data_IF_662524006510
#
_entry.id   IF_662524006510
#
_cell.length_a   1.000
_cell.length_b   1.000
_cell.length_c   1.000
_cell.angle_alpha   90.00
_cell.angle_beta   90.00
_cell.angle_gamma   90.00
#
_symmetry.space_group_name_H-M   'P 1'
#
loop_
_entity.id
_entity.type
_entity.pdbx_description
1 polymer ?
#
# COMPACT_ATOMS: atom_id res chain seq x y z
N UNK A 1 -21.18 57.09 2.05
CA UNK A 1 -21.73 56.72 0.63
C UNK A 1 -20.66 55.18 -0.06
N UNK A 2 -21.76 54.47 0.08
CA UNK A 2 -21.24 52.66 -0.57
C UNK A 2 -21.02 52.76 -1.82
N UNK A 3 -20.09 51.31 -2.27
CA UNK A 3 -19.82 50.46 -2.72
C UNK A 3 -19.23 49.51 -2.81
N UNK A 4 -19.65 47.88 -2.37
CA UNK A 4 -19.89 47.00 -2.89
C UNK A 4 -19.30 46.65 -3.85
N UNK A 5 -18.60 45.78 -4.57
CA UNK A 5 -18.47 44.14 -3.57
C UNK A 5 -17.93 43.28 -4.77
N UNK A 6 -17.47 41.80 -4.54
CA UNK A 6 -17.26 41.25 -5.05
C UNK A 6 -16.46 40.47 -4.46
N UNK A 7 -16.62 39.26 -3.94
CA UNK A 7 -15.75 38.74 -3.40
C UNK A 7 -15.59 37.12 -4.63
N UNK A 8 -14.86 36.66 -5.74
CA UNK A 8 -14.38 36.06 -6.59
C UNK A 8 -14.12 34.73 -5.92
N UNK A 9 -15.56 33.81 -5.95
CA UNK A 9 -15.39 32.57 -6.01
C UNK A 9 -14.54 31.78 -6.34
N UNK A 10 -13.04 31.27 -6.58
CA UNK A 10 -12.85 30.55 -7.01
C UNK A 10 -13.23 29.21 -6.76
N UNK A 11 -13.99 28.48 -7.52
CA UNK A 11 -14.78 27.22 -7.68
C UNK A 11 -13.44 26.08 -8.25
N UNK A 12 -12.34 25.79 -7.16
CA UNK A 12 -11.90 24.85 -7.37
C UNK A 12 -12.54 23.43 -8.01
N UNK A 13 -12.52 22.98 -9.54
CA UNK A 13 -13.35 21.94 -9.85
C UNK A 13 -13.45 20.83 -8.84
N UNK A 14 -14.03 20.39 -8.54
CA UNK A 14 -14.58 19.02 -8.37
C UNK A 14 -15.10 18.14 -9.63
N UNK A 15 -14.31 17.34 -9.54
CA UNK A 15 -15.45 16.28 -10.88
C UNK A 15 -15.66 15.28 -10.16
N UNK A 16 -17.29 14.96 -10.39
CA UNK A 16 -17.82 14.31 -10.00
C UNK A 16 -17.04 13.12 -10.62
N UNK A 17 -16.50 11.70 -10.32
CA UNK A 17 -15.92 10.11 -10.68
C UNK A 17 -17.46 9.44 -10.60
N UNK A 18 -18.20 9.40 -10.25
CA UNK A 18 -19.48 8.46 -10.36
C UNK A 18 -20.06 8.43 -11.69
N UNK A 19 -19.47 9.49 -12.51
CA UNK A 19 -19.51 9.28 -14.02
C UNK A 19 -18.68 9.30 -14.86
N UNK A 20 -19.23 7.81 -15.35
CA UNK A 20 -17.88 6.74 -16.23
C UNK A 20 -17.41 8.00 -17.16
N UNK A 21 -16.06 8.79 -17.13
CA UNK A 21 -15.58 9.12 -18.23
C UNK A 21 -15.11 8.47 -19.46
N UNK A 22 -15.61 8.86 -21.06
CA UNK A 22 -15.32 8.37 -21.74
C UNK A 22 -14.15 8.75 -22.16
N UNK A 23 -13.32 7.59 -22.77
CA UNK A 23 -11.84 7.97 -23.17
C UNK A 23 -11.75 9.37 -23.61
N UNK A 24 -10.39 9.65 -23.06
CA UNK A 24 -10.04 11.09 -22.78
C UNK A 24 -8.99 11.23 -24.44
N UNK A 25 -9.66 11.95 -25.12
CA UNK A 25 -8.78 11.96 -26.94
C UNK A 25 -7.70 13.18 -26.60
N UNK A 26 -6.77 12.94 -26.57
CA UNK A 26 -5.24 13.75 -26.86
C UNK A 26 -5.47 14.63 -28.16
N UNK A 27 -4.38 16.01 -28.39
CA UNK A 27 -4.71 16.60 -29.39
C UNK A 27 -3.28 15.69 -30.49
N UNK A 28 -3.91 15.84 -31.87
CA UNK A 28 -3.27 14.97 -33.28
C UNK A 28 -1.95 14.93 -33.01
N UNK A 29 -1.91 13.53 -33.40
CA UNK A 29 -0.69 12.64 -34.29
C UNK A 29 -0.81 12.61 -35.23
N UNK A 30 -0.42 13.43 -36.26
CA UNK A 30 -0.21 12.85 -37.87
C UNK A 30 0.94 11.85 -37.98
N UNK A 31 0.37 10.57 -37.86
CA UNK A 31 1.07 9.33 -38.26
C UNK A 31 0.56 8.28 -38.93
N UNK A 32 1.02 7.74 -39.69
CA UNK A 32 0.08 6.87 -40.62
C UNK A 32 -0.41 5.36 -39.90
N UNK A 33 -1.93 5.51 -40.59
CA UNK A 33 -2.65 4.45 -39.85
C UNK A 33 -1.68 2.63 -39.83
N UNK A 34 -1.05 2.50 -38.55
CA UNK A 34 -1.06 0.99 -38.82
C UNK A 34 -2.06 -0.04 -38.47
N UNK A 35 -2.35 -1.12 -39.15
CA UNK A 35 -2.86 -1.64 -39.62
C UNK A 35 -3.36 -2.21 -38.17
N UNK A 36 -4.76 -2.82 -38.18
CA UNK A 36 -5.39 -3.26 -37.32
C UNK A 36 -4.82 -4.67 -37.48
N UNK A 37 -4.45 -5.47 -35.82
CA UNK A 37 -3.88 -6.63 -35.86
C UNK A 37 -5.29 -7.72 -36.22
N UNK A 38 -4.84 -8.13 -37.18
CA UNK A 38 -5.38 -9.39 -37.77
C UNK A 38 -6.37 -10.36 -36.37
N UNK A 39 -7.59 -10.85 -36.28
CA UNK A 39 -7.91 -11.83 -35.65
C UNK A 39 -7.03 -12.60 -35.10
N UNK A 40 -7.08 -12.99 -33.52
CA UNK A 40 -6.63 -13.57 -32.57
C UNK A 40 -7.40 -15.06 -32.97
N UNK A 41 -6.28 -15.71 -33.20
CA UNK A 41 -6.83 -17.38 -33.32
C UNK A 41 -7.80 -17.96 -32.01
N UNK A 42 -8.94 -18.13 -31.88
CA UNK A 42 -9.46 -18.62 -30.73
C UNK A 42 -9.02 -19.95 -30.00
N UNK A 43 -8.62 -20.00 -29.14
CA UNK A 43 -8.16 -21.24 -28.71
C UNK A 43 -6.50 -21.12 -28.48
N UNK A 44 -6.39 -20.67 -27.29
CA UNK A 44 -4.98 -20.87 -26.50
C UNK A 44 -5.18 -20.78 -25.27
N UNK A 45 -6.26 -21.08 -24.25
CA UNK A 45 -6.22 -20.87 -22.72
C UNK A 45 -4.68 -20.10 -22.19
N UNK A 46 -5.08 -19.04 -21.54
CA UNK A 46 -3.78 -18.89 -20.39
C UNK A 46 -3.67 -20.18 -19.32
N UNK A 47 -2.30 -20.55 -19.17
CA UNK A 47 -2.09 -21.43 -18.65
C UNK A 47 -2.70 -21.27 -17.20
N UNK A 48 -3.48 -22.03 -16.71
CA UNK A 48 -4.53 -22.35 -15.75
C UNK A 48 -2.99 -22.28 -14.54
N UNK A 49 -3.09 -22.12 -13.20
CA UNK A 49 -2.34 -21.98 -12.04
C UNK A 49 -2.50 -23.75 -11.24
N UNK A 50 -1.26 -24.47 -12.01
CA UNK A 50 -1.27 -25.99 -11.89
C UNK A 50 -2.30 -26.08 -10.87
N UNK A 51 -3.18 -26.85 -11.49
CA UNK A 51 -4.28 -27.76 -11.07
C UNK A 51 -4.01 -29.06 -9.88
N UNK A 52 -3.01 -28.86 -8.73
CA UNK A 52 -2.64 -29.63 -8.29
C UNK A 52 -3.72 -29.22 -6.74
N UNK A 53 -4.46 -30.28 -6.77
CA UNK A 53 -5.33 -30.21 -5.44
C UNK A 53 -5.02 -29.69 -4.26
N UNK A 54 -5.04 -28.30 -4.17
CA UNK A 54 -4.85 -28.02 -2.53
C UNK A 54 -5.40 -28.71 -1.75
N UNK A 55 -4.13 -29.06 -0.55
CA UNK A 55 -4.67 -29.80 0.18
C UNK A 55 -6.11 -29.50 0.77
N UNK A 56 -7.01 -30.54 0.91
CA UNK A 56 -8.64 -30.33 1.35
C UNK A 56 -8.45 -29.74 2.53
N UNK A 57 -7.49 -29.35 3.67
CA UNK A 57 -7.30 -28.75 4.50
C UNK A 57 -7.54 -27.50 4.73
N UNK A 58 -6.77 -26.75 3.29
CA UNK A 58 -6.32 -25.66 3.06
C UNK A 58 -7.28 -24.48 3.01
N UNK A 59 -8.24 -25.50 2.09
CA UNK A 59 -9.16 -24.16 1.74
C UNK A 59 -10.33 -24.16 2.98
N UNK A 60 -10.74 -25.00 3.96
CA UNK A 60 -11.64 -25.18 5.41
C UNK A 60 -10.91 -24.20 6.29
N UNK A 61 -9.37 -24.02 6.12
CA UNK A 61 -8.58 -23.49 6.99
C UNK A 61 -8.60 -21.86 7.07
N UNK A 62 -8.73 -21.51 5.63
CA UNK A 62 -8.47 -20.39 5.45
C UNK A 62 -9.61 -19.49 4.87
N UNK A 63 -10.68 -20.28 4.28
CA UNK A 63 -12.34 -19.65 3.69
C UNK A 63 -13.02 -18.76 5.81
N UNK A 64 -12.96 -17.81 5.46
CA UNK A 64 -13.81 -16.54 6.23
C UNK A 64 -12.90 -16.32 7.21
N UNK A 65 -11.71 -16.63 7.40
CA UNK A 65 -10.61 -15.84 8.36
C UNK A 65 -9.94 -14.62 7.94
N UNK A 66 -10.00 -13.99 9.25
CA UNK A 66 -8.71 -13.20 8.86
C UNK A 66 -7.10 -13.51 9.30
N UNK A 67 -6.45 -12.84 7.84
CA UNK A 67 -5.06 -13.22 8.67
C UNK A 67 -4.26 -12.27 8.33
N UNK A 68 -3.51 -11.76 9.23
CA UNK A 68 -2.30 -10.74 9.45
C UNK A 68 -0.86 -10.76 9.38
N UNK A 69 -0.36 -11.06 8.31
CA UNK A 69 0.84 -11.42 7.85
C UNK A 69 1.88 -10.36 7.58
N UNK A 70 2.82 -10.64 8.98
CA UNK A 70 4.26 -9.54 8.81
C UNK A 70 5.26 -10.00 8.28
N UNK A 71 5.17 -9.15 6.92
CA UNK A 71 6.59 -9.47 6.44
C UNK A 71 7.61 -8.65 6.89
N UNK A 72 8.68 -9.81 6.91
CA UNK A 72 9.94 -9.75 8.03
C UNK A 72 10.90 -9.44 6.98
N UNK A 73 12.27 -8.56 7.09
CA UNK A 73 13.63 -8.00 6.04
C UNK A 73 13.06 -7.57 5.02
N UNK A 74 13.70 -7.93 3.59
CA UNK A 74 13.51 -7.89 2.28
C UNK A 74 12.82 -7.71 1.97
N UNK A 75 12.02 -7.55 1.71
CA UNK A 75 10.65 -7.84 0.51
C UNK A 75 11.44 -8.12 -0.94
N UNK A 76 12.24 -9.66 -1.18
CA UNK A 76 13.01 -9.98 -2.50
C UNK A 76 12.18 -10.13 -3.48
N UNK A 77 12.77 -10.10 -4.75
CA UNK A 77 12.13 -11.13 -6.07
C UNK A 77 11.91 -11.69 -6.23
N UNK A 78 12.73 -12.92 -5.34
CA UNK A 78 12.60 -14.07 -5.00
C UNK A 78 11.26 -15.27 -3.80
N UNK A 79 10.72 -14.47 -3.52
CA UNK A 79 9.91 -14.70 -3.00
C UNK A 79 8.20 -14.68 -2.96
N UNK A 80 7.64 -16.19 -2.99
CA UNK A 80 6.69 -16.63 -3.25
C UNK A 80 5.48 -15.75 -2.87
N UNK A 81 5.12 -15.30 -2.01
CA UNK A 81 4.58 -14.50 -1.46
C UNK A 81 3.08 -13.68 -2.25
N UNK A 82 3.55 -13.46 -3.27
CA UNK A 82 2.39 -12.74 -4.23
C UNK A 82 1.49 -13.57 -4.65
N UNK A 83 2.23 -14.96 -4.65
CA UNK A 83 1.46 -16.14 -5.45
C UNK A 83 0.50 -16.70 -4.09
N UNK A 84 0.89 -16.91 -3.15
CA UNK A 84 0.42 -17.60 -1.70
C UNK A 84 -0.55 -16.58 -1.43
N UNK A 85 -0.19 -15.05 -1.05
CA UNK A 85 -1.30 -14.23 -0.62
C UNK A 85 -2.39 -14.59 -1.61
N UNK A 86 -2.13 -14.29 -3.13
CA UNK A 86 -3.09 -14.49 -3.77
C UNK A 86 -3.99 -15.58 -4.15
N UNK A 87 -3.29 -16.70 -4.02
CA UNK A 87 -3.72 -18.06 -3.67
C UNK A 87 -4.99 -18.10 -2.41
N UNK A 88 -4.45 -17.64 -0.71
CA UNK A 88 -5.34 -17.50 -0.21
C UNK A 88 -6.69 -16.60 -0.29
N UNK A 89 -6.53 -15.13 -1.11
CA UNK A 89 -7.57 -14.30 -0.98
C UNK A 89 -8.57 -15.39 -2.10
N UNK A 90 -8.31 -15.95 -3.18
CA UNK A 90 -9.22 -17.17 -4.28
C UNK A 90 -9.66 -17.89 -2.98
N UNK A 91 -9.06 -18.47 -2.00
CA UNK A 91 -9.92 -19.53 -0.91
C UNK A 91 -10.65 -19.07 -0.28
N UNK A 92 -10.81 -17.56 -0.21
CA UNK A 92 -11.81 -17.04 0.35
C UNK A 92 -11.37 -16.18 1.79
N UNK A 93 -9.93 -15.98 2.24
CA UNK A 93 -9.17 -15.61 2.85
C UNK A 93 -9.44 -14.01 2.99
N UNK A 94 -9.73 -13.24 4.08
CA UNK A 94 -9.07 -11.95 4.40
C UNK A 94 -7.91 -11.19 4.79
N UNK A 95 -6.89 -11.07 3.93
CA UNK A 95 -5.73 -11.13 4.26
C UNK A 95 -4.89 -9.41 3.97
N UNK A 96 -4.76 -9.19 5.62
CA UNK A 96 -3.66 -8.03 5.63
C UNK A 96 -2.10 -8.31 5.72
N UNK A 97 -1.25 -7.72 4.75
CA UNK A 97 0.22 -7.76 4.92
C UNK A 97 0.79 -6.35 5.48
N UNK A 98 1.49 -6.82 6.97
CA UNK A 98 1.98 -5.56 7.49
C UNK A 98 4.09 -5.86 6.82
N UNK A 99 4.35 -4.83 6.47
CA UNK A 99 5.54 -4.99 5.18
C UNK A 99 6.48 -4.04 6.42
N UNK A 100 7.95 -4.49 6.18
CA UNK A 100 8.82 -3.78 6.97
C UNK A 100 9.74 -2.64 5.22
N UNK A 101 10.76 -2.45 5.87
CA UNK A 101 11.67 -1.96 4.52
C UNK A 101 12.86 -1.01 5.38
N UNK A 102 13.14 -1.62 6.57
CA UNK A 102 14.95 -1.44 7.31
C UNK A 102 15.61 -1.11 6.29
N UNK A 103 16.20 -2.51 5.90
CA UNK A 103 17.53 -2.58 4.44
C UNK A 103 17.19 -1.19 3.63
N UNK A 104 16.00 -0.66 2.66
CA UNK A 104 16.27 0.31 2.16
C UNK A 104 16.23 1.48 2.67
N UNK A 105 15.65 2.13 3.52
CA UNK A 105 15.30 2.94 4.95
C UNK A 105 17.13 3.10 5.01
N UNK A 106 17.71 2.45 5.38
CA UNK A 106 19.41 2.40 5.63
C UNK A 106 19.83 3.25 4.37
N UNK A 107 19.64 2.16 3.31
CA UNK A 107 20.42 2.63 1.65
C UNK A 107 19.88 4.28 1.47
N UNK A 108 18.97 4.37 2.18
CA UNK A 108 18.48 5.74 1.59
C UNK A 108 18.73 6.58 1.90
N UNK A 109 18.85 6.75 3.49
CA UNK A 109 19.78 7.95 4.77
C UNK A 109 21.14 7.80 3.89
N UNK A 110 22.06 6.76 3.86
CA UNK A 110 23.33 6.82 3.41
C UNK A 110 23.56 7.85 1.89
N UNK A 111 22.56 7.56 1.01
CA UNK A 111 22.68 8.40 -0.60
C UNK A 111 22.34 10.30 0.12
N UNK A 112 22.25 10.35 1.51
CA UNK A 112 22.04 11.35 1.69
C UNK A 112 22.93 12.34 2.79
N UNK A 113 24.01 11.38 2.89
CA UNK A 113 24.89 11.27 3.84
C UNK A 113 24.90 11.48 5.29
N UNK A 114 23.76 10.47 5.54
CA UNK A 114 22.57 10.20 6.99
C UNK A 114 23.32 8.85 7.54
N UNK A 115 23.66 8.85 8.64
CA UNK A 115 24.24 7.71 8.86
C UNK A 115 23.15 6.91 9.97
N UNK A 116 22.75 5.43 9.91
CA UNK A 116 21.35 4.93 10.62
C UNK A 116 22.18 4.89 12.03
N UNK A 117 21.48 5.21 12.95
CA UNK A 117 21.67 4.68 14.60
C UNK A 117 20.54 3.56 15.12
N UNK A 118 20.72 3.17 16.01
CA UNK A 118 19.35 1.95 16.48
C UNK A 118 20.04 2.15 18.29
N UNK A 119 19.01 2.15 18.46
CA UNK A 119 18.90 2.07 20.32
C UNK A 119 18.16 1.02 20.39
N UNK A 120 18.43 -0.25 20.84
CA UNK A 120 17.52 -1.12 21.79
C UNK A 120 17.15 -2.00 20.51
N UNK A 121 17.69 -2.10 19.39
CA UNK A 121 17.33 -2.63 18.32
C UNK A 121 16.29 -1.84 17.50
N UNK A 122 15.45 -0.41 18.11
CA UNK A 122 14.73 0.02 17.08
C UNK A 122 15.87 1.31 16.33
N UNK A 123 15.47 1.70 15.21
CA UNK A 123 15.99 2.75 14.68
C UNK A 123 15.48 4.31 15.03
N UNK A 124 16.56 4.82 16.05
CA UNK A 124 16.56 6.03 15.91
C UNK A 124 16.26 7.18 15.23
N UNK A 125 15.09 7.61 15.04
CA UNK A 125 14.27 8.40 14.41
C UNK A 125 14.34 9.70 14.58
N UNK A 126 14.78 10.95 14.05
CA UNK A 126 14.82 12.18 14.53
C UNK A 126 13.83 12.57 13.09
N UNK A 127 14.00 13.91 12.59
CA UNK A 127 13.02 14.45 11.87
C UNK A 127 12.90 14.22 10.40
N UNK A 128 14.02 14.35 9.66
CA UNK A 128 14.84 13.86 8.63
C UNK A 128 14.81 12.12 8.15
N UNK A 129 15.30 11.72 9.42
CA UNK A 129 14.91 9.86 9.17
C UNK A 129 13.48 9.82 9.13
N UNK A 130 12.68 10.51 9.81
CA UNK A 130 10.99 10.13 9.74
C UNK A 130 10.57 10.47 8.53
N UNK A 131 11.28 11.80 7.79
CA UNK A 131 10.33 11.64 6.58
C UNK A 131 11.03 10.78 5.29
N UNK A 132 12.28 10.20 5.18
CA UNK A 132 12.99 9.00 4.79
C UNK A 132 11.87 7.73 4.86
N UNK A 133 11.45 7.37 6.46
CA UNK A 133 11.25 5.98 6.89
C UNK A 133 9.55 6.58 5.82
N UNK A 134 9.03 7.60 6.04
CA UNK A 134 7.41 8.04 5.33
C UNK A 134 7.54 7.56 3.90
N UNK A 135 8.64 8.19 3.33
CA UNK A 135 8.54 7.64 1.32
C UNK A 135 9.31 5.95 1.38
N UNK A 136 9.74 5.90 2.26
CA UNK A 136 10.56 4.31 1.78
C UNK A 136 9.73 3.72 1.97
N UNK A 137 8.68 3.37 2.79
CA UNK A 137 7.64 2.45 3.46
C UNK A 137 6.46 2.93 2.79
N UNK A 138 5.71 4.09 2.97
CA UNK A 138 4.67 4.21 2.48
C UNK A 138 4.02 4.58 0.89
N UNK A 139 5.36 4.94 0.31
CA UNK A 139 5.59 5.17 -1.04
C UNK A 139 6.15 4.07 -1.96
N UNK A 140 7.32 4.15 -1.33
CA UNK A 140 7.84 3.34 -2.43
C UNK A 140 7.83 1.17 -2.44
N UNK A 141 8.07 0.94 -0.85
CA UNK A 141 7.75 -0.62 -1.04
C UNK A 141 6.59 -0.88 -0.39
N UNK A 142 5.38 -0.24 -0.41
CA UNK A 142 4.27 -0.52 -0.36
C UNK A 142 3.71 -0.40 -1.85
N UNK A 143 4.00 0.69 -2.31
CA UNK A 143 3.60 0.34 -4.12
C UNK A 143 4.29 -1.00 -4.83
N UNK A 144 5.51 -1.37 -3.86
CA UNK A 144 5.76 -2.58 -5.02
C UNK A 144 5.44 -4.06 -4.53
N UNK A 145 4.89 -4.19 -3.18
CA UNK A 145 4.40 -5.02 -2.70
C UNK A 145 2.95 -5.00 -3.24
N UNK A 146 1.80 -4.19 -3.32
CA UNK A 146 1.11 -4.14 -4.16
C UNK A 146 1.14 -4.26 -5.98
N UNK A 147 1.95 -3.44 -6.08
CA UNK A 147 2.02 -4.14 -8.33
C UNK A 147 2.64 -5.70 -8.06
N UNK A 148 3.23 -5.96 -7.17
CA UNK A 148 3.91 -7.67 -7.22
C UNK A 148 2.47 -8.58 -6.84
N UNK A 149 1.31 -8.11 -5.89
CA UNK A 149 0.20 -9.01 -5.54
C UNK A 149 -0.37 -8.81 -7.17
N UNK A 150 -0.76 -6.93 -7.55
CA UNK A 150 -1.20 -7.21 -8.83
C UNK A 150 -1.04 -7.97 -9.66
N UNK A 151 0.14 -7.93 -10.11
CA UNK A 151 1.13 -9.17 -11.23
C UNK A 151 0.79 -10.13 -11.22
N UNK A 152 0.52 -10.97 -10.06
CA UNK A 152 0.08 -12.42 -9.41
C UNK A 152 -1.48 -12.59 -9.61
N UNK A 153 -2.35 -11.39 -10.46
CA UNK A 153 -3.69 -11.76 -10.00
C UNK A 153 -4.55 -11.48 -8.90
N UNK A 154 -3.77 -11.06 -7.83
CA UNK A 154 -4.83 -10.44 -6.62
C UNK A 154 -5.19 -9.41 -6.79
N UNK A 155 -6.33 -9.00 -5.80
CA UNK A 155 -6.47 -7.56 -5.64
C UNK A 155 -5.96 -7.09 -4.62
N UNK A 156 -5.10 -5.69 -4.76
CA UNK A 156 -4.40 -5.12 -3.54
C UNK A 156 -4.88 -4.22 -3.69
N UNK A 157 -4.82 -3.43 -2.28
CA UNK A 157 -4.59 -1.97 -1.90
C UNK A 157 -3.48 -1.39 -0.95
N UNK A 158 -2.92 -0.33 -0.85
CA UNK A 158 -2.00 -0.29 -0.11
C UNK A 158 -2.73 1.51 0.95
N UNK A 159 -2.13 0.81 2.70
CA UNK A 159 -2.24 1.98 3.39
C UNK A 159 -1.34 2.05 4.23
N UNK A 160 -0.90 3.15 4.66
CA UNK A 160 -0.32 3.93 5.66
C UNK A 160 -1.01 3.49 7.05
N UNK A 161 -0.46 3.21 8.13
CA UNK A 161 -1.18 3.59 9.39
C UNK A 161 -1.96 4.64 9.99
N UNK A 162 -1.31 5.58 8.84
CA UNK A 162 -1.80 7.22 9.18
C UNK A 162 -3.54 7.57 8.72
N UNK A 163 -3.43 6.20 7.64
CA UNK A 163 -4.77 6.87 6.85
C UNK A 163 -6.04 5.95 7.32
N UNK A 164 -6.54 7.27 7.73
CA UNK A 164 -8.25 7.23 8.67
C UNK A 164 -8.09 6.77 9.66
N UNK A 165 -6.50 7.33 10.29
CA UNK A 165 -5.79 6.93 11.66
C UNK A 165 -5.70 5.45 12.08
N UNK A 166 -5.63 4.33 11.05
CA UNK A 166 -5.41 3.25 11.17
C UNK A 166 -4.84 2.78 12.79
N UNK A 167 -3.99 3.43 12.87
CA UNK A 167 -2.74 3.39 14.04
C UNK A 167 -2.13 4.26 14.63
N UNK A 168 -2.90 4.64 15.72
CA UNK A 168 -2.62 5.58 16.69
C UNK A 168 -1.73 5.49 17.72
N UNK A 169 -0.66 6.55 18.23
CA UNK A 169 0.87 5.75 18.65
C UNK A 169 0.92 7.13 19.99
N UNK A 170 1.80 7.11 20.75
CA UNK A 170 2.69 8.17 21.65
C UNK A 170 4.06 7.64 21.17
N UNK A 171 4.95 9.02 21.74
CA UNK A 171 6.40 8.37 21.63
C UNK A 171 6.78 7.87 22.62
N UNK A 172 7.78 6.59 22.47
CA UNK A 172 7.54 5.66 23.10
C UNK A 172 8.91 5.82 24.33
N UNK A 173 10.47 6.36 23.70
CA UNK A 173 10.98 6.99 24.53
C UNK A 173 11.66 8.09 24.08
N UNK A 174 11.94 9.10 24.64
CA UNK A 174 12.84 10.16 24.18
C UNK A 174 14.19 9.82 23.44
N UNK A 175 14.54 8.86 24.33
CA UNK A 175 16.39 8.66 23.39
C UNK A 175 16.16 7.91 22.07
N UNK A 176 15.03 7.26 21.04
CA UNK A 176 14.22 7.02 19.69
C UNK A 176 13.93 7.95 19.28
N UNK A 177 13.62 9.42 19.69
CA UNK A 177 12.66 10.19 18.86
C UNK A 177 11.93 10.00 18.61
N UNK A 178 11.28 10.23 17.00
CA UNK A 178 9.77 10.35 16.69
C UNK A 178 9.54 8.66 16.13
N UNK A 179 10.04 7.80 17.38
CA UNK A 179 9.77 6.06 17.32
C UNK A 179 8.22 6.21 18.14
N UNK A 180 7.28 5.51 18.19
CA UNK A 180 5.86 5.07 18.26
C UNK A 180 6.06 4.27 19.13
N UNK A 181 5.02 4.29 19.99
CA UNK A 181 3.86 2.75 20.54
C UNK A 181 2.71 2.68 20.08
N UNK A 182 1.98 2.03 19.63
CA UNK A 182 0.48 1.88 19.27
C UNK A 182 -0.31 2.06 20.77
N UNK A 183 -1.08 2.70 20.73
CA UNK A 183 -2.13 3.29 21.91
C UNK A 183 -3.33 2.65 21.15
N UNK A 184 -3.88 2.96 20.06
CA UNK A 184 -5.35 2.38 19.39
C UNK A 184 -4.64 1.90 17.87
N UNK A 185 -5.82 1.56 17.68
CA UNK A 185 -6.56 0.59 15.86
C UNK A 185 -7.33 1.02 15.86
N UNK A 186 -7.86 2.06 14.36
CA UNK A 186 -9.00 1.95 13.80
C UNK A 186 -9.01 0.93 12.81
N UNK A 187 -10.02 -0.37 12.64
CA UNK A 187 -10.12 -1.61 11.72
C UNK A 187 -11.25 -0.98 10.74
N UNK A 188 -11.75 -0.06 10.79
CA UNK A 188 -12.22 0.25 9.96
C UNK A 188 -12.60 0.63 7.98
N UNK A 189 -10.79 1.05 7.97
CA UNK A 189 -10.49 1.14 6.89
C UNK A 189 -10.14 -0.41 6.02
N UNK A 190 -9.49 -1.38 7.69
CA UNK A 190 -8.96 -2.47 7.03
C UNK A 190 -10.37 -3.63 6.56
N UNK A 191 -11.93 -3.34 7.50
CA UNK A 191 -13.08 -3.62 7.08
C UNK A 191 -13.62 -4.19 6.01
N UNK A 192 -13.38 -2.43 5.33
CA UNK A 192 -14.42 -2.19 4.59
C UNK A 192 -13.58 -2.09 2.99
N UNK A 193 -12.11 -2.58 3.16
CA UNK A 193 -11.42 -2.70 2.04
C UNK A 193 -11.16 -4.60 1.79
N UNK A 194 -10.85 -5.17 3.05
CA UNK A 194 -11.44 -6.72 3.29
C UNK A 194 -12.43 -7.11 2.97
N UNK A 195 -13.46 -6.48 3.40
CA UNK A 195 -15.26 -6.78 2.59
C UNK A 195 -15.35 -7.03 1.20
N UNK A 196 -15.06 -5.58 0.66
CA UNK A 196 -14.83 -5.81 -0.82
C UNK A 196 -13.50 -6.39 -1.90
N UNK A 197 -13.32 -7.50 -1.17
CA UNK A 197 -12.47 -8.41 -1.27
C UNK A 197 -10.68 -8.30 -1.95
N UNK A 198 -10.40 -7.14 -1.12
CA UNK A 198 -9.07 -6.63 -1.20
C UNK A 198 -7.96 -7.09 -0.35
N UNK A 199 -6.86 -7.53 -0.44
CA UNK A 199 -5.83 -7.68 -0.08
C UNK A 199 -5.23 -6.46 0.74
N UNK A 200 -5.12 -6.28 1.58
CA UNK A 200 -4.52 -4.80 2.32
C UNK A 200 -3.07 -4.75 2.55
N UNK A 201 -2.00 -4.14 2.05
CA UNK A 201 -1.25 -3.55 2.63
C UNK A 201 -0.62 -2.54 3.21
N UNK A 202 -0.47 -2.94 4.40
CA UNK A 202 -0.20 -1.72 5.51
C UNK A 202 1.23 -1.69 5.81
N UNK A 203 1.43 -0.01 5.46
CA UNK A 203 2.83 0.68 5.92
C UNK A 203 3.16 0.68 7.46
N UNK A 204 4.20 0.24 8.34
CA UNK A 204 3.67 0.45 9.59
C UNK A 204 4.45 2.62 9.91
N UNK A 205 3.32 3.05 9.94
CA UNK A 205 3.40 4.68 10.02
C UNK A 205 2.12 4.51 10.94
N UNK A 206 2.31 5.35 12.43
CA UNK A 206 1.38 5.59 12.76
C UNK A 206 1.34 7.34 12.93
N UNK A 207 0.06 7.92 13.36
CA UNK A 207 0.01 9.17 13.94
C UNK A 207 -0.37 9.26 15.25
N UNK A 208 0.21 10.28 15.85
CA UNK A 208 -0.25 10.86 17.20
C UNK A 208 -1.77 11.56 17.13
N UNK A 209 -2.14 11.81 18.40
CA UNK A 209 -3.39 12.50 18.59
C UNK A 209 -3.53 14.13 17.56
N UNK A 210 -2.20 14.85 17.42
CA UNK A 210 -2.32 16.20 17.06
C UNK A 210 -2.52 15.81 15.58
N UNK A 211 -2.13 14.57 15.09
CA UNK A 211 -1.43 14.34 13.60
C UNK A 211 -0.27 13.91 13.51
N UNK A 212 1.05 14.04 13.96
CA UNK A 212 2.00 14.21 14.14
C UNK A 212 2.55 12.36 13.75
N UNK A 213 3.34 12.28 12.77
CA UNK A 213 3.45 11.23 12.04
C UNK A 213 4.95 10.48 13.75
N UNK A 214 4.46 8.92 13.56
CA UNK A 214 5.43 8.30 13.93
C UNK A 214 6.12 6.83 13.65
N UNK A 215 7.16 6.78 13.61
CA UNK A 215 7.70 5.39 13.09
C UNK A 215 7.31 3.95 13.83
N UNK A 216 6.65 3.09 13.57
CA UNK A 216 6.60 1.95 14.75
C UNK A 216 7.16 1.21 14.19
N UNK A 217 7.29 -0.63 15.03
CA UNK A 217 7.36 -1.57 14.84
C UNK A 217 6.47 -2.45 14.45
#
# INVERSE_FOLDING_TARGET
MRSHGGLRQDQRGVHDVSRGQGPIRGPGATGQARPHPAHLPEGEGLPTPDSRPLAPDLRATAEDRTLVIKLGGSVGQEDTLPEDVTLLQQLGARVVLVHGGGPLITTRLSRIGKETHFVDGLRHTDAETLDTVRMVLGGLVNGEVVARVGAAGGRAIGLSGSDDRLLEAVARDPRLGLVGEVTAVNPNPLRLLLDAGYIVVVAPIAITDGGSFLNVN
#
